data_IF_138243758845
#
_entry.id   IF_138243758845
#
_cell.length_a   1.000
_cell.length_b   1.000
_cell.length_c   1.000
_cell.angle_alpha   90.00
_cell.angle_beta   90.00
_cell.angle_gamma   90.00
#
_symmetry.space_group_name_H-M   'P 1'
#
loop_
_entity.id
_entity.type
_entity.pdbx_description
1 polymer ?
#
# COMPACT_ATOMS: atom_id res chain seq x y z
N UNK A 1 8.39 15.32 -0.73
CA UNK A 1 8.62 14.58 -2.62
C UNK A 1 9.60 15.52 -3.28
N UNK A 2 8.86 17.24 -3.37
CA UNK A 2 9.68 18.02 -3.86
C UNK A 2 10.88 18.22 -4.18
N UNK A 3 11.83 18.13 -2.63
CA UNK A 3 12.87 18.47 -2.05
C UNK A 3 13.92 17.24 -2.69
N UNK A 4 13.79 15.95 -3.22
CA UNK A 4 14.44 14.88 -4.15
C UNK A 4 14.38 15.07 -6.06
N UNK A 5 14.16 16.16 -6.51
CA UNK A 5 13.74 15.94 -7.95
C UNK A 5 15.14 16.28 -8.89
N UNK A 6 15.57 15.43 -9.61
CA UNK A 6 16.51 16.14 -10.24
C UNK A 6 16.30 15.17 -11.74
N UNK A 7 15.38 14.58 -11.64
CA UNK A 7 14.80 14.55 -13.33
C UNK A 7 14.90 12.64 -13.39
N UNK A 8 15.80 11.88 -12.26
CA UNK A 8 15.70 10.52 -12.38
C UNK A 8 15.77 10.09 -10.84
N UNK A 9 14.91 10.67 -9.85
CA UNK A 9 14.35 10.03 -8.22
C UNK A 9 12.62 9.46 -8.91
N UNK A 10 12.81 8.35 -8.11
CA UNK A 10 11.46 7.41 -7.75
C UNK A 10 10.57 8.75 -7.31
N UNK A 11 9.47 8.43 -7.60
CA UNK A 11 8.06 9.33 -7.09
C UNK A 11 6.96 8.49 -7.54
N UNK A 12 5.71 8.75 -6.85
CA UNK A 12 4.03 8.17 -6.97
C UNK A 12 3.74 9.25 -7.29
N UNK A 13 2.12 9.07 -8.21
CA UNK A 13 1.37 10.20 -8.33
C UNK A 13 0.84 10.60 -6.99
N UNK A 14 0.46 9.84 -5.79
CA UNK A 14 -0.12 10.34 -4.88
C UNK A 14 0.37 9.75 -3.52
N UNK A 15 -0.13 10.69 -2.40
CA UNK A 15 0.48 10.18 -1.20
C UNK A 15 -0.56 10.68 0.09
N UNK A 16 -0.89 9.55 0.43
CA UNK A 16 -2.17 9.88 1.06
C UNK A 16 -1.67 9.72 3.04
N UNK A 17 -2.23 11.07 3.66
CA UNK A 17 -1.05 11.11 5.18
C UNK A 17 -2.08 11.86 6.09
N UNK A 18 -1.86 12.49 7.30
CA UNK A 18 -1.99 13.52 8.28
C UNK A 18 -3.50 13.59 8.00
N UNK A 19 -4.12 12.23 8.18
CA UNK A 19 -5.43 11.77 8.64
C UNK A 19 -6.56 11.86 7.33
N UNK A 20 -6.18 10.99 6.52
CA UNK A 20 -6.52 10.73 5.26
C UNK A 20 -6.50 12.30 4.59
N UNK A 21 -5.89 13.15 3.74
CA UNK A 21 -5.50 14.20 2.72
C UNK A 21 -4.74 13.42 1.68
N UNK A 22 -5.68 13.76 1.01
CA UNK A 22 -4.84 13.11 -0.54
C UNK A 22 -4.17 14.26 -1.03
N UNK A 23 -2.67 14.18 -1.03
CA UNK A 23 -1.37 14.70 -1.31
C UNK A 23 -1.12 14.74 -3.31
N UNK A 24 -1.60 14.96 -4.17
CA UNK A 24 -1.17 14.95 -5.49
C UNK A 24 0.31 15.49 -6.14
N UNK A 25 1.05 14.60 -5.94
CA UNK A 25 2.75 14.83 -6.47
C UNK A 25 2.66 14.69 -7.75
N UNK A 26 2.21 13.85 -8.36
CA UNK A 26 2.69 13.58 -10.05
C UNK A 26 1.14 13.48 -10.76
N UNK A 27 1.37 13.44 -12.25
CA UNK A 27 0.16 13.74 -13.23
C UNK A 27 -0.49 12.37 -13.23
N UNK A 28 -1.43 11.79 -12.97
CA UNK A 28 -2.38 10.27 -13.00
C UNK A 28 -2.49 10.30 -14.36
N UNK A 29 -2.21 9.26 -15.03
CA UNK A 29 -2.56 9.05 -16.36
C UNK A 29 -1.26 8.66 -17.11
N UNK A 30 -0.04 9.24 -16.60
CA UNK A 30 1.29 9.83 -17.01
C UNK A 30 1.99 9.01 -16.73
N UNK A 31 3.35 8.57 -16.92
CA UNK A 31 3.95 7.75 -15.89
C UNK A 31 4.70 8.09 -15.17
N UNK A 32 5.11 7.79 -13.63
CA UNK A 32 5.51 7.93 -12.39
C UNK A 32 6.70 6.66 -11.75
N UNK A 33 7.79 6.93 -11.49
CA UNK A 33 8.46 6.32 -10.77
C UNK A 33 8.98 5.80 -9.84
N UNK A 34 7.61 5.04 -9.64
CA UNK A 34 7.45 4.28 -8.13
C UNK A 34 7.49 2.52 -8.23
N UNK A 35 7.43 2.09 -9.20
CA UNK A 35 7.11 0.70 -9.15
C UNK A 35 7.80 -0.22 -9.60
N UNK A 36 9.08 0.07 -10.56
CA UNK A 36 10.11 -0.03 -11.50
C UNK A 36 9.68 -0.63 -13.20
N UNK A 37 9.75 -1.91 -13.22
CA UNK A 37 9.15 -1.97 -14.73
C UNK A 37 7.58 -2.07 -14.57
N UNK A 38 6.80 -2.23 -13.59
CA UNK A 38 5.48 -1.89 -14.09
C UNK A 38 4.92 -0.66 -13.94
N UNK A 39 5.98 0.49 -13.93
CA UNK A 39 5.83 1.77 -14.33
C UNK A 39 4.87 2.33 -15.27
N UNK A 40 5.49 1.55 -16.18
CA UNK A 40 4.13 1.92 -17.70
C UNK A 40 2.76 1.32 -17.68
N UNK A 41 2.26 1.14 -16.71
CA UNK A 41 1.22 -0.01 -16.79
C UNK A 41 0.38 0.61 -15.57
N UNK A 42 0.88 1.31 -14.49
CA UNK A 42 0.14 1.88 -13.71
C UNK A 42 -0.08 3.37 -13.91
N UNK A 43 -1.17 3.45 -14.33
CA UNK A 43 -1.87 5.35 -14.49
C UNK A 43 -1.97 5.47 -12.81
N UNK A 44 -1.69 5.43 -12.01
CA UNK A 44 -2.00 6.07 -10.64
C UNK A 44 -0.79 5.39 -9.77
N UNK A 45 -0.12 5.68 -8.58
CA UNK A 45 1.07 5.07 -8.06
C UNK A 45 0.43 5.60 -6.59
N UNK A 46 0.03 5.34 -5.50
CA UNK A 46 0.00 5.79 -4.15
C UNK A 46 0.89 5.16 -3.08
N UNK A 47 1.29 6.23 -2.50
CA UNK A 47 2.39 5.84 -1.30
C UNK A 47 1.02 6.41 0.32
N UNK A 48 1.45 5.35 1.04
CA UNK A 48 0.49 5.75 2.64
C UNK A 48 1.50 5.91 3.68
N UNK A 49 1.33 7.19 4.14
CA UNK A 49 1.69 7.62 5.10
C UNK A 49 1.84 6.70 6.05
N UNK A 50 3.54 6.48 6.74
CA UNK A 50 3.70 5.69 8.01
C UNK A 50 3.48 6.33 9.22
N UNK A 51 2.70 5.35 10.35
CA UNK A 51 2.69 6.07 11.47
C UNK A 51 2.76 4.76 12.28
N UNK A 52 2.74 5.14 14.01
CA UNK A 52 2.50 4.31 14.64
C UNK A 52 1.02 4.55 15.64
N UNK A 53 0.92 5.70 15.54
CA UNK A 53 -0.70 5.98 16.04
C UNK A 53 -1.64 5.49 15.05
N UNK A 54 -2.44 4.44 15.74
CA UNK A 54 -3.38 3.72 15.14
C UNK A 54 -4.73 4.57 14.78
N UNK A 55 -4.76 5.57 15.46
CA UNK A 55 -6.28 6.40 14.77
C UNK A 55 -5.68 7.56 14.03
N UNK A 56 -4.36 7.64 13.64
CA UNK A 56 -3.92 8.52 12.49
C UNK A 56 -4.19 7.34 11.37
N UNK A 57 -3.33 6.19 11.45
CA UNK A 57 -3.42 5.16 10.57
C UNK A 57 -4.68 4.57 10.36
N UNK A 58 -6.00 4.84 11.03
CA UNK A 58 -7.20 4.11 10.22
C UNK A 58 -7.86 5.52 9.61
N UNK A 59 -7.16 7.00 9.58
CA UNK A 59 -8.06 7.52 9.05
C UNK A 59 -7.14 7.78 7.46
N UNK A 60 -5.88 7.66 7.81
CA UNK A 60 -5.17 7.51 6.25
C UNK A 60 -5.94 6.11 5.74
N UNK A 61 -5.65 5.19 6.25
CA UNK A 61 -6.23 3.70 5.39
C UNK A 61 -7.73 3.96 5.12
N UNK A 62 -8.77 4.56 5.73
CA UNK A 62 -9.94 4.78 4.98
C UNK A 62 -9.64 5.52 3.72
N UNK A 63 -8.91 6.73 3.82
CA UNK A 63 -8.80 7.49 2.73
C UNK A 63 -7.89 6.77 1.49
N UNK A 64 -7.17 5.65 2.02
CA UNK A 64 -6.04 5.10 1.05
C UNK A 64 -7.25 4.19 0.23
N UNK A 65 -8.09 3.21 1.03
CA UNK A 65 -8.85 2.18 0.05
C UNK A 65 -9.87 3.03 -0.65
N UNK A 66 -10.82 4.46 0.01
CA UNK A 66 -11.68 5.00 -1.17
C UNK A 66 -11.21 5.22 -2.30
N UNK A 67 -9.84 6.33 -1.92
CA UNK A 67 -8.77 6.74 -3.20
C UNK A 67 -8.38 5.98 -4.45
N UNK A 68 -8.17 4.66 -3.75
CA UNK A 68 -7.65 4.08 -4.68
C UNK A 68 -8.74 3.40 -5.33
N UNK A 69 -10.19 2.64 -4.65
CA UNK A 69 -11.42 2.40 -5.88
C UNK A 69 -11.51 3.40 -6.86
N UNK A 70 -12.01 4.82 -5.97
CA UNK A 70 -12.02 5.79 -7.48
C UNK A 70 -11.60 6.08 -8.27
N UNK A 71 -9.74 5.50 -8.25
CA UNK A 71 -9.40 5.62 -8.89
C UNK A 71 -8.95 4.87 -10.31
N UNK A 72 -9.33 3.36 -9.52
CA UNK A 72 -9.20 2.50 -10.53
C UNK A 72 -10.70 2.13 -11.08
N UNK A 73 -11.80 2.60 -10.76
CA UNK A 73 -13.11 3.29 -11.30
C UNK A 73 -12.66 4.17 -12.78
N UNK A 74 -11.98 4.70 -12.26
CA UNK A 74 -11.98 5.95 -13.01
C UNK A 74 -11.26 5.31 -14.56
N UNK A 75 -9.86 5.04 -14.46
CA UNK A 75 -9.77 4.10 -15.38
C UNK A 75 -10.28 2.52 -15.79
N UNK A 76 -11.32 2.11 -15.47
CA UNK A 76 -12.23 1.11 -16.53
C UNK A 76 -10.90 -0.20 -15.12
N UNK A 77 -10.09 -0.42 -14.59
CA UNK A 77 -9.53 -1.13 -13.74
C UNK A 77 -10.32 -2.06 -12.62
N UNK A 78 -10.51 -3.28 -12.57
CA UNK A 78 -10.65 -4.35 -11.78
C UNK A 78 -10.60 -3.45 -9.88
N UNK A 79 -11.11 -4.17 -9.26
CA UNK A 79 -11.32 -3.82 -7.94
C UNK A 79 -10.59 -4.93 -7.13
N UNK A 80 -9.77 -5.58 -7.78
CA UNK A 80 -9.16 -6.88 -7.46
C UNK A 80 -7.87 -6.78 -7.30
N UNK A 81 -7.35 -7.29 -5.61
CA UNK A 81 -5.84 -7.23 -5.57
C UNK A 81 -4.77 -8.00 -5.92
N UNK A 82 -3.97 -8.12 -6.43
CA UNK A 82 -2.88 -9.07 -6.58
C UNK A 82 -3.03 -10.29 -7.65
N UNK A 83 -4.19 -9.81 -8.52
CA UNK A 83 -4.84 -11.13 -9.58
C UNK A 83 -3.88 -11.55 -10.23
N UNK A 84 -3.82 -13.02 -10.45
CA UNK A 84 -2.99 -13.32 -11.93
C UNK A 84 -1.33 -12.87 -11.91
N UNK A 85 -0.21 -13.61 -13.14
CA UNK A 85 0.76 -13.49 -12.53
C UNK A 85 1.75 -12.27 -13.75
N UNK A 86 0.75 -11.57 -14.63
CA UNK A 86 1.14 -11.25 -15.93
C UNK A 86 0.66 -9.66 -15.70
N UNK A 87 1.44 -8.55 -16.00
CA UNK A 87 1.25 -7.38 -16.23
C UNK A 87 -0.32 -6.95 -16.97
N UNK A 88 -0.49 -7.64 -18.01
CA UNK A 88 -1.89 -7.90 -18.75
C UNK A 88 -2.86 -8.17 -18.00
N UNK A 89 -2.95 -8.81 -17.00
CA UNK A 89 -4.20 -8.83 -15.99
C UNK A 89 -4.30 -7.62 -15.08
N UNK A 90 -5.61 -7.08 -15.67
CA UNK A 90 -5.98 -5.36 -15.25
C UNK A 90 -6.48 -6.01 -13.34
N UNK A 91 -5.68 -5.19 -12.77
CA UNK A 91 -6.21 -5.32 -11.51
C UNK A 91 -5.38 -3.89 -10.03
N UNK A 92 -5.59 -4.29 -9.04
CA UNK A 92 -4.69 -3.18 -7.84
C UNK A 92 -3.45 -4.27 -7.47
N UNK A 93 -2.18 -3.79 -7.71
CA UNK A 93 -1.14 -4.36 -7.64
C UNK A 93 -0.58 -3.71 -6.28
N UNK A 94 0.42 -4.93 -5.31
CA UNK A 94 0.83 -4.24 -4.65
C UNK A 94 2.53 -4.28 -5.43
N UNK A 95 3.53 -3.69 -4.65
CA UNK A 95 4.73 -3.79 -4.89
C UNK A 95 5.44 -5.18 -4.66
N UNK A 96 4.87 -6.26 -3.58
CA UNK A 96 5.18 -7.14 -3.52
C UNK A 96 4.83 -7.95 -4.44
N UNK A 97 3.84 -7.65 -5.32
CA UNK A 97 3.21 -8.62 -6.45
C UNK A 97 4.38 -7.93 -7.45
N UNK A 98 4.31 -6.94 -7.88
CA UNK A 98 5.43 -6.42 -8.64
C UNK A 98 6.80 -7.37 -8.62
N UNK A 99 7.44 -7.68 -7.03
CA UNK A 99 8.88 -8.06 -6.65
C UNK A 99 8.59 -9.30 -7.14
N UNK A 100 7.69 -10.63 -7.29
CA UNK A 100 7.41 -11.40 -7.55
C UNK A 100 7.41 -11.83 -9.18
N UNK A 101 6.24 -11.09 -10.29
CA UNK A 101 5.99 -11.62 -10.65
C UNK A 101 7.01 -10.84 -12.28
N UNK A 102 7.33 -9.39 -11.78
CA UNK A 102 7.65 -8.10 -12.86
C UNK A 102 9.38 -7.98 -12.31
N UNK A 103 9.73 -7.47 -11.29
CA UNK A 103 11.17 -7.08 -10.81
C UNK A 103 11.02 -6.40 -9.19
N UNK A 104 12.34 -6.30 -8.80
CA UNK A 104 12.65 -5.63 -7.79
C UNK A 104 12.37 -6.44 -6.40
N UNK A 105 12.71 -5.66 -5.19
CA UNK A 105 12.70 -6.50 -3.94
C UNK A 105 12.08 -5.72 -3.00
N UNK A 106 11.11 -4.85 -3.55
CA UNK A 106 10.35 -4.41 -2.78
C UNK A 106 9.15 -5.01 -1.91
N UNK A 107 8.87 -4.95 -0.70
CA UNK A 107 7.91 -5.67 -0.34
C UNK A 107 6.47 -5.69 0.45
N UNK A 108 6.24 -3.87 0.35
CA UNK A 108 5.40 -3.20 0.81
C UNK A 108 3.97 -3.54 -0.13
N UNK A 109 2.18 -3.43 0.75
CA UNK A 109 2.47 -2.72 1.98
C UNK A 109 2.19 -3.93 2.81
N UNK A 110 2.41 -5.19 3.28
CA UNK A 110 1.89 -6.10 4.00
C UNK A 110 2.58 -6.12 4.75
N UNK A 111 4.58 -5.69 4.87
CA UNK A 111 4.59 -5.77 6.59
C UNK A 111 3.92 -4.95 7.30
N UNK A 112 4.07 -3.38 6.92
CA UNK A 112 3.62 -2.07 7.79
C UNK A 112 1.75 -2.77 7.75
N UNK A 113 1.13 -3.08 6.97
CA UNK A 113 -0.22 -2.66 6.96
C UNK A 113 -0.34 -3.64 8.35
N UNK A 114 -0.05 -5.20 8.05
CA UNK A 114 -0.03 -6.22 9.39
C UNK A 114 0.25 -5.89 10.79
N UNK A 115 1.49 -4.98 10.70
CA UNK A 115 1.51 -4.30 11.68
C UNK A 115 1.23 -3.09 12.26
N UNK A 116 -0.48 -2.80 11.62
CA UNK A 116 -1.76 -1.90 11.80
C UNK A 116 -2.59 -2.77 11.77
N UNK A 117 -2.54 -4.12 12.30
CA UNK A 117 -3.67 -4.85 12.40
C UNK A 117 -4.74 -5.35 11.03
N UNK A 118 -4.04 -4.99 9.65
CA UNK A 118 -4.94 -5.24 8.69
C UNK A 118 -3.85 -6.25 7.42
N UNK A 119 -4.44 -7.90 7.31
CA UNK A 119 -4.16 -8.83 6.52
C UNK A 119 -4.54 -8.14 5.01
N UNK A 120 -3.86 -9.28 4.42
CA UNK A 120 -3.61 -9.19 2.59
C UNK A 120 -5.04 -9.52 2.52
N UNK A 121 -6.18 -10.38 2.88
CA UNK A 121 -7.48 -10.87 2.80
C UNK A 121 -8.15 -9.13 3.18
N UNK A 122 -7.64 -8.93 4.32
CA UNK A 122 -8.84 -7.49 4.79
C UNK A 122 -8.17 -6.14 3.64
N UNK A 123 -7.24 -6.34 2.98
CA UNK A 123 -7.22 -5.22 2.32
C UNK A 123 -7.98 -5.52 0.62
N UNK A 124 -7.66 -7.51 0.36
CA UNK A 124 -8.66 -6.89 -0.72
C UNK A 124 -10.01 -7.27 -0.41
N UNK A 125 -10.73 -7.42 0.63
CA UNK A 125 -11.80 -7.20 0.86
C UNK A 125 -12.37 -5.67 0.96
N UNK A 126 -11.53 -5.40 1.78
CA UNK A 126 -11.81 -3.41 1.74
C UNK A 126 -12.00 -2.69 0.34
N UNK A 127 -10.76 -3.12 -0.07
CA UNK A 127 -10.82 -2.85 -1.84
C UNK A 127 -11.85 -3.43 -2.75
N UNK A 128 -12.17 -4.69 -2.62
CA UNK A 128 -13.41 -4.78 -3.57
C UNK A 128 -14.55 -4.50 -2.93
N UNK A 129 -15.19 -4.10 -1.59
CA UNK A 129 -16.47 -3.72 -1.26
C UNK A 129 -16.48 -2.55 -0.32
N UNK A 130 -15.24 -1.71 -0.25
CA UNK A 130 -15.13 -0.38 0.59
C UNK A 130 -15.44 -0.61 2.13
N UNK A 131 -15.76 0.49 2.62
CA UNK A 131 -16.39 0.78 4.01
C UNK A 131 -17.74 0.79 4.24
N UNK A 132 -18.67 -0.22 4.43
CA UNK A 132 -20.26 -0.69 4.52
C UNK A 132 -20.58 -0.31 5.91
N UNK A 133 -21.73 -0.06 6.36
CA UNK A 133 -22.07 0.03 7.87
C UNK A 133 -21.93 -1.10 8.54
N UNK A 134 -21.51 -2.65 7.79
CA UNK A 134 -21.46 -3.77 7.88
C UNK A 134 -20.37 -4.56 7.85
N UNK A 135 -19.22 -3.40 7.51
CA UNK A 135 -17.93 -3.88 7.43
C UNK A 135 -17.65 -4.07 8.73
N UNK A 136 -17.03 -5.34 8.83
CA UNK A 136 -16.35 -6.33 10.34
C UNK A 136 -15.24 -4.90 11.34
N UNK A 137 -16.03 -4.44 11.95
CA UNK A 137 -15.32 -3.17 12.75
C UNK A 137 -14.36 -4.02 13.44
N UNK A 138 -12.59 -3.49 13.47
CA UNK A 138 -11.88 -3.90 14.20
C UNK A 138 -11.61 -5.33 14.20
N UNK A 139 -10.58 -5.92 13.93
CA UNK A 139 -9.92 -7.19 15.12
C UNK A 139 -10.20 -6.75 16.81
N UNK A 140 -10.70 -7.45 16.95
CA UNK A 140 -10.83 -7.12 18.37
C UNK A 140 -9.64 -7.68 18.97
N UNK A 141 -8.77 -6.80 19.97
CA UNK A 141 -7.83 -6.75 20.88
C UNK A 141 -7.09 -7.93 20.73
N UNK A 142 -6.47 -8.49 19.71
CA UNK A 142 -5.47 -9.29 19.48
C UNK A 142 -4.73 -9.88 18.36
N UNK A 143 -3.56 -9.01 18.67
CA UNK A 143 -2.65 -9.29 16.97
C UNK A 143 -2.33 -10.85 16.90
N UNK A 144 -2.87 -10.53 15.82
CA UNK A 144 -2.51 -11.98 15.10
C UNK A 144 -0.70 -11.89 14.82
N UNK A 145 -0.38 -12.61 15.96
CA UNK A 145 0.69 -13.28 16.13
C UNK A 145 0.37 -14.99 15.18
N UNK A 146 0.46 -14.67 13.85
CA UNK A 146 1.14 -15.78 13.18
C UNK A 146 1.88 -15.08 12.53
N UNK A 147 2.96 -14.95 12.64
CA UNK A 147 4.09 -14.11 11.50
C UNK A 147 4.38 -15.36 10.57
N UNK A 148 4.52 -17.01 10.27
CA UNK A 148 5.14 -17.72 10.28
C UNK A 148 3.82 -19.12 9.97
N UNK A 149 2.78 -18.60 8.91
CA UNK A 149 2.87 -19.61 7.29
C UNK A 149 3.83 -18.93 6.38
N UNK A 150 4.69 -17.92 6.39
CA UNK A 150 5.54 -18.00 5.98
C UNK A 150 6.85 -18.29 7.21
N UNK A 151 7.00 -19.03 8.01
CA UNK A 151 8.35 -19.26 8.06
C UNK A 151 8.86 -19.16 9.32
N UNK A 152 9.12 -20.12 10.75
CA UNK A 152 9.36 -19.49 12.06
C UNK A 152 10.95 -19.07 11.79
N UNK A 153 10.82 -18.60 13.44
CA UNK A 153 11.83 -18.63 14.54
C UNK A 153 13.09 -17.44 14.47
N UNK A 154 13.19 -16.54 15.06
CA UNK A 154 14.37 -16.57 16.10
C UNK A 154 14.27 -15.11 17.05
N UNK A 155 14.76 -15.05 18.05
CA UNK A 155 14.06 -14.19 19.31
C UNK A 155 14.57 -12.86 19.54
N UNK A 156 13.65 -12.17 20.56
CA UNK A 156 14.09 -11.15 21.28
C UNK A 156 14.96 -10.13 20.52
N UNK A 157 14.28 -8.73 20.27
CA UNK A 157 15.13 -7.42 20.14
C UNK A 157 14.21 -6.27 21.26
N UNK A 158 14.83 -6.46 22.61
CA UNK A 158 14.51 -5.01 23.16
C UNK A 158 14.84 -3.88 22.17
N UNK A 159 14.17 -2.65 22.18
CA UNK A 159 14.45 -1.40 22.52
C UNK A 159 15.64 -0.65 21.64
N UNK A 160 15.18 0.52 21.22
CA UNK A 160 16.62 1.74 21.66
C UNK A 160 16.36 2.19 19.78
N UNK A 161 16.15 3.30 19.45
CA UNK A 161 16.58 4.03 18.22
C UNK A 161 16.09 4.54 16.90
N UNK A 162 15.35 5.58 16.89
CA UNK A 162 15.34 6.55 16.06
C UNK A 162 16.04 6.18 14.68
N UNK A 163 15.86 5.78 13.36
CA UNK A 163 16.13 6.38 11.73
C UNK A 163 14.83 6.76 11.15
N UNK A 164 14.67 7.64 10.69
CA UNK A 164 14.04 8.06 9.64
C UNK A 164 14.39 7.61 8.20
N UNK A 165 13.84 6.26 7.69
CA UNK A 165 14.26 5.88 6.73
C UNK A 165 13.21 6.51 5.67
N UNK A 166 12.97 7.27 4.66
CA UNK A 166 12.39 7.55 3.65
C UNK A 166 12.50 6.32 2.11
N UNK A 167 11.40 5.44 2.56
CA UNK A 167 11.67 4.61 1.21
C UNK A 167 10.91 3.37 1.70
N UNK A 168 9.38 3.28 1.01
CA UNK A 168 8.90 2.08 0.63
C UNK A 168 8.80 2.11 -1.04
#
# INVERSE_FOLDING_TARGET
>A
MKNNYNGSNSYTTDVIGDGGIVYRVGEQGYVSWGAGNANPYAPVQIELQRTYDKALFEKNYRAYIEYTRDSAKKYGIPLTLDQGTSLFTKGIISHLWVTNYVWGNHTDPYGYLSQMGVSKEKLAYDLAHGFTDENPTTSENKPVIDPTRAGAANPTLTDGTNYAHIDQ
#
